data_IF_203773813164
#
_entry.id   IF_203773813164
#
_cell.length_a   1.000
_cell.length_b   1.000
_cell.length_c   1.000
_cell.angle_alpha   90.00
_cell.angle_beta   90.00
_cell.angle_gamma   90.00
#
_symmetry.space_group_name_H-M   'P 1'
#
loop_
_entity.id
_entity.type
_entity.pdbx_description
1 polymer ?
#
# COMPACT_ATOMS: atom_id res chain seq x y z
N UNK A 1 3.95 -8.09 5.84
CA UNK A 1 5.30 -8.96 5.80
C UNK A 1 4.82 -10.67 4.84
N UNK A 2 5.63 -11.12 4.31
CA UNK A 2 5.57 -12.21 3.81
C UNK A 2 4.94 -13.78 4.44
N UNK A 3 5.20 -13.48 5.52
CA UNK A 3 4.31 -14.55 6.61
C UNK A 3 3.22 -14.67 6.68
N UNK A 4 2.35 -12.99 6.92
CA UNK A 4 1.13 -12.79 7.02
C UNK A 4 0.31 -13.12 5.82
N UNK A 5 1.04 -12.98 4.38
CA UNK A 5 0.35 -13.34 3.11
C UNK A 5 0.00 -14.67 2.85
N UNK A 6 1.12 -15.64 3.61
CA UNK A 6 1.31 -17.09 3.10
C UNK A 6 -0.01 -17.68 3.79
N UNK A 7 0.00 -17.09 5.24
CA UNK A 7 -1.01 -17.59 6.25
C UNK A 7 -2.63 -17.89 5.84
N UNK A 8 -2.82 -16.29 4.48
CA UNK A 8 -3.95 -16.21 4.14
C UNK A 8 -4.63 -17.50 2.81
N UNK A 9 -3.34 -19.04 2.69
CA UNK A 9 -3.23 -20.10 2.05
C UNK A 9 -3.65 -19.96 0.68
N UNK A 10 -3.66 -18.69 0.14
CA UNK A 10 -3.80 -18.20 -1.50
C UNK A 10 -3.31 -17.42 -1.92
N UNK A 11 -2.90 -18.39 -3.06
CA UNK A 11 -1.76 -17.33 -4.43
C UNK A 11 -2.04 -16.17 -4.93
N UNK A 12 -3.79 -15.96 -4.91
CA UNK A 12 -4.51 -15.07 -5.24
C UNK A 12 -4.59 -13.96 -4.51
N UNK A 13 -4.37 -13.55 -2.96
CA UNK A 13 -4.36 -12.63 -2.11
C UNK A 13 -3.27 -11.44 -2.66
N UNK A 14 -4.01 -10.43 -3.01
CA UNK A 14 -3.49 -9.08 -3.05
C UNK A 14 -3.11 -8.30 -1.82
N UNK A 15 -1.90 -7.46 -1.91
CA UNK A 15 -2.03 -6.25 -0.86
C UNK A 15 -2.42 -4.79 -1.41
N UNK A 16 -3.15 -4.34 -0.62
CA UNK A 16 -4.05 -2.69 -0.66
C UNK A 16 -3.18 -1.86 0.18
N UNK A 17 -3.42 -0.84 -0.05
CA UNK A 17 -2.60 0.45 0.98
C UNK A 17 -2.98 1.69 0.77
N UNK A 18 -3.62 2.45 1.57
CA UNK A 18 -4.36 3.48 0.78
C UNK A 18 -2.98 5.04 0.17
N UNK A 19 -1.80 4.48 0.86
CA UNK A 19 -0.56 5.34 0.16
C UNK A 19 -0.89 6.78 1.65
N UNK A 20 0.42 7.32 1.77
CA UNK A 20 1.54 6.70 2.00
C UNK A 20 1.72 5.35 2.95
N UNK A 21 2.85 4.75 2.78
CA UNK A 21 3.56 3.23 3.44
C UNK A 21 4.36 3.68 3.82
N UNK A 22 4.85 2.87 5.00
CA UNK A 22 6.07 3.04 5.81
C UNK A 22 6.97 2.06 5.47
N UNK A 23 7.15 1.55 4.45
CA UNK A 23 7.79 0.12 4.10
C UNK A 23 9.05 0.03 4.14
N UNK A 24 9.48 1.19 3.96
CA UNK A 24 11.38 1.25 3.97
C UNK A 24 11.75 2.70 5.04
N UNK A 25 13.21 3.16 5.04
CA UNK A 25 13.52 4.34 5.24
C UNK A 25 14.17 5.39 4.47
N UNK A 26 13.55 5.11 3.55
CA UNK A 26 13.93 6.62 2.21
C UNK A 26 13.23 7.22 2.57
N UNK A 27 12.08 7.34 3.72
CA UNK A 27 11.81 8.85 4.02
C UNK A 27 12.25 9.36 5.45
N UNK A 28 12.14 11.22 5.21
CA UNK A 28 13.15 11.54 6.75
C UNK A 28 12.02 10.85 8.20
N UNK A 29 10.63 10.49 7.76
CA UNK A 29 9.94 10.05 8.59
C UNK A 29 10.71 8.44 9.28
N UNK A 30 10.76 7.67 7.98
CA UNK A 30 10.85 6.08 7.85
C UNK A 30 12.51 6.27 8.54
N UNK A 31 13.53 7.08 8.02
CA UNK A 31 14.62 7.04 9.13
C UNK A 31 14.93 7.16 10.68
N UNK A 32 13.72 8.41 10.97
CA UNK A 32 13.51 8.72 12.55
C UNK A 32 13.14 7.62 13.30
N UNK A 33 12.20 6.75 12.67
CA UNK A 33 11.14 5.35 13.41
C UNK A 33 12.68 4.34 13.30
N UNK A 34 13.66 4.13 12.29
CA UNK A 34 14.76 2.73 12.32
C UNK A 34 15.59 3.57 13.62
N UNK A 35 15.91 4.95 13.64
CA UNK A 35 17.00 5.05 14.54
C UNK A 35 16.25 5.55 16.23
N UNK A 36 15.35 5.51 16.25
CA UNK A 36 14.12 5.49 17.35
C UNK A 36 13.87 3.99 17.88
N UNK A 37 13.44 2.94 17.03
CA UNK A 37 12.82 1.77 17.05
C UNK A 37 13.78 0.51 16.38
N UNK A 38 14.53 0.90 15.66
CA UNK A 38 15.07 0.11 15.21
C UNK A 38 14.54 -0.94 14.04
N UNK A 39 13.12 -0.03 13.54
CA UNK A 39 12.41 -0.76 12.59
C UNK A 39 12.43 -0.21 11.50
N UNK A 40 13.09 -1.26 10.09
CA UNK A 40 12.88 -1.12 8.85
C UNK A 40 12.22 -0.45 8.00
N UNK A 41 10.69 -1.16 8.31
CA UNK A 41 9.34 -0.54 8.26
C UNK A 41 8.60 -1.18 9.06
N UNK A 42 7.33 -0.77 8.63
CA UNK A 42 6.58 -0.30 9.60
C UNK A 42 5.35 -1.73 9.45
N UNK A 43 3.85 -0.96 9.05
CA UNK A 43 2.97 -1.34 8.59
C UNK A 43 2.70 -2.71 7.45
N UNK A 44 3.95 -2.87 6.76
CA UNK A 44 4.11 -3.68 5.77
C UNK A 44 5.29 -3.56 5.45
N UNK A 45 6.02 -4.29 4.98
CA UNK A 45 7.79 -4.79 4.66
C UNK A 45 7.31 -4.37 3.09
N UNK A 46 8.50 -4.01 2.60
CA UNK A 46 9.23 -3.88 1.12
C UNK A 46 8.81 -4.87 0.55
N UNK A 47 9.22 -5.96 1.28
CA UNK A 47 9.21 -7.12 0.02
C UNK A 47 7.75 -7.57 -0.70
N UNK A 48 6.91 -7.02 0.27
CA UNK A 48 5.65 -7.18 0.36
C UNK A 48 4.84 -6.46 -0.19
N UNK A 49 5.42 -5.05 -0.27
CA UNK A 49 4.93 -3.33 -0.64
C UNK A 49 5.35 -3.66 -2.26
N UNK A 50 6.65 -4.33 -2.72
CA UNK A 50 6.83 -4.03 -4.07
C UNK A 50 6.65 -5.39 -4.93
N UNK A 51 6.23 -6.68 -4.09
CA UNK A 51 5.70 -7.38 -4.50
C UNK A 51 4.58 -7.76 -5.85
N UNK A 52 4.47 -8.36 -6.67
CA UNK A 52 3.31 -9.17 -7.81
C UNK A 52 2.23 -8.84 -7.24
N UNK A 53 1.71 -9.23 -5.56
CA UNK A 53 1.13 -9.23 -5.01
C UNK A 53 0.13 -7.67 -4.38
N UNK A 54 1.21 -7.02 -4.44
CA UNK A 54 0.86 -5.54 -4.34
C UNK A 54 0.29 -5.11 -5.26
N UNK A 55 -1.16 -4.30 -5.04
CA UNK A 55 -2.06 -3.64 -5.88
C UNK A 55 -2.24 -1.60 -5.41
N UNK A 56 -1.20 -1.51 -4.44
CA UNK A 56 -1.10 -0.29 -4.40
C UNK A 56 -1.12 0.98 -5.02
N UNK A 57 -0.62 1.14 -6.50
CA UNK A 57 -0.51 1.10 -7.69
C UNK A 57 -1.53 1.74 -8.27
N UNK A 58 -2.21 0.58 -8.43
CA UNK A 58 -3.51 0.21 -9.06
C UNK A 58 -4.72 0.60 -8.75
N UNK A 59 -4.62 0.97 -7.32
CA UNK A 59 -5.79 1.39 -6.04
C UNK A 59 -5.61 2.71 -5.89
N UNK A 60 -4.16 3.14 -6.20
CA UNK A 60 -4.10 4.77 -6.14
C UNK A 60 -4.35 5.29 -7.07
N UNK A 61 -4.21 4.91 -8.33
CA UNK A 61 -4.81 5.09 -9.37
C UNK A 61 -6.26 5.47 -9.86
N UNK A 62 -6.71 4.61 -9.48
CA UNK A 62 -8.26 4.25 -9.04
C UNK A 62 -8.81 5.51 -8.19
N UNK A 63 -8.03 5.95 -7.10
CA UNK A 63 -8.76 7.37 -7.17
C UNK A 63 -9.66 8.05 -8.09
N UNK A 64 -8.47 8.45 -9.06
CA UNK A 64 -9.07 9.46 -10.11
C UNK A 64 -10.75 9.21 -10.70
N UNK A 65 -10.50 7.58 -11.21
CA UNK A 65 -11.76 6.67 -11.42
C UNK A 65 -12.91 6.66 -10.97
N UNK A 66 -12.67 6.54 -9.49
CA UNK A 66 -13.99 6.13 -8.87
C UNK A 66 -14.46 7.65 -8.55
N UNK A 67 -13.63 8.99 -8.58
CA UNK A 67 -13.64 10.47 -8.22
C UNK A 67 -14.50 10.85 -9.26
N UNK A 68 -14.02 10.34 -10.29
CA UNK A 68 -15.06 10.62 -11.75
C UNK A 68 -16.23 10.13 -11.82
N UNK A 69 -16.34 8.84 -11.70
CA UNK A 69 -17.40 7.98 -11.35
C UNK A 69 -18.54 8.99 -10.38
N UNK A 70 -18.16 9.32 -9.59
CA UNK A 70 -19.18 9.97 -8.47
C UNK A 70 -19.55 11.38 -9.07
N UNK A 71 -18.88 11.93 -9.42
CA UNK A 71 -18.48 13.45 -10.56
C UNK A 71 -19.86 12.98 -11.71
N UNK A 72 -19.49 12.31 -12.53
CA UNK A 72 -20.44 11.49 -13.44
C UNK A 72 -22.26 11.22 -13.00
N UNK A 73 -21.75 10.73 -12.07
CA UNK A 73 -23.02 10.28 -11.69
C UNK A 73 -23.69 11.12 -10.88
N UNK A 74 -23.48 12.17 -10.76
CA UNK A 74 -24.53 13.12 -9.58
C UNK A 74 -24.30 14.69 -10.34
N UNK A 75 -23.65 14.99 -10.97
CA UNK A 75 -23.45 16.47 -11.98
C UNK A 75 -23.10 16.02 -13.75
N UNK A 76 -23.24 14.76 -13.99
CA UNK A 76 -23.41 14.70 -15.25
C UNK A 76 -24.56 14.34 -16.06
N UNK A 77 -24.87 15.26 -17.14
CA UNK A 77 -26.23 15.32 -17.40
C UNK A 77 -26.60 14.02 -18.53
#
# INVERSE_FOLDING_TARGET
>A
NKKMMELTGKKETIFLHCLPAFHDRNTIVGEEVYQQYGLEAMEVSDDVFLSPQSKVWDQAENRVHTIKGVMVATLGK
#
